data_IF_735375295054
#
_entry.id   IF_735375295054
#
_cell.length_a   1.000
_cell.length_b   1.000
_cell.length_c   1.000
_cell.angle_alpha   90.00
_cell.angle_beta   90.00
_cell.angle_gamma   90.00
#
_symmetry.space_group_name_H-M   'P 1'
#
loop_
_entity.id
_entity.type
_entity.pdbx_description
1 polymer ?
#
# COMPACT_ATOMS: atom_id res chain seq x y z
N UNK A 1 -43.19 -8.37 -44.57
CA UNK A 1 -42.38 -6.67 -45.28
C UNK A 1 -42.56 -5.83 -43.68
N UNK A 2 -42.09 -5.49 -42.65
CA UNK A 2 -42.77 -4.41 -41.76
C UNK A 2 -41.60 -4.20 -41.00
N UNK A 3 -41.06 -3.63 -41.32
CA UNK A 3 -39.40 -2.57 -40.97
C UNK A 3 -39.52 -1.33 -40.13
N UNK A 4 -40.71 -1.07 -38.72
CA UNK A 4 -41.26 0.31 -38.26
C UNK A 4 -40.45 0.09 -36.73
N UNK A 5 -40.57 -0.91 -35.86
CA UNK A 5 -40.56 -0.82 -34.63
C UNK A 5 -39.03 -0.81 -34.06
N UNK A 6 -37.83 -0.52 -34.46
CA UNK A 6 -36.34 -0.37 -34.17
C UNK A 6 -35.72 1.27 -33.80
N UNK A 7 -36.44 2.31 -33.22
CA UNK A 7 -36.24 3.43 -32.71
C UNK A 7 -36.05 3.21 -31.19
N UNK A 8 -34.70 3.28 -30.94
CA UNK A 8 -34.80 3.69 -29.04
C UNK A 8 -35.29 4.78 -29.37
N UNK A 9 -36.73 5.05 -28.02
CA UNK A 9 -37.83 5.84 -27.12
C UNK A 9 -36.36 6.57 -26.93
N UNK A 10 -36.42 8.03 -26.72
CA UNK A 10 -36.15 8.81 -26.49
C UNK A 10 -36.32 8.82 -24.59
N UNK A 11 -36.17 8.89 -24.09
CA UNK A 11 -36.17 8.97 -22.58
C UNK A 11 -37.10 10.13 -22.10
N UNK A 12 -38.76 9.94 -21.90
CA UNK A 12 -39.32 11.07 -21.61
C UNK A 12 -39.26 12.20 -20.30
N UNK A 13 -39.67 13.41 -20.71
CA UNK A 13 -39.14 14.58 -20.02
C UNK A 13 -39.20 13.97 -18.31
N UNK A 14 -40.22 13.33 -17.86
CA UNK A 14 -40.73 12.44 -16.46
C UNK A 14 -39.56 12.06 -16.08
N UNK A 15 -38.30 11.38 -16.64
CA UNK A 15 -37.37 10.65 -16.17
C UNK A 15 -36.36 11.99 -15.94
N UNK A 16 -36.64 13.07 -16.52
CA UNK A 16 -35.18 13.84 -16.42
C UNK A 16 -35.89 14.77 -15.02
N UNK A 17 -36.73 14.99 -15.22
CA UNK A 17 -37.03 15.68 -13.68
C UNK A 17 -37.27 14.83 -12.06
N UNK A 18 -37.45 13.63 -11.92
CA UNK A 18 -36.54 12.80 -11.02
C UNK A 18 -34.77 12.63 -10.73
N UNK A 19 -34.22 13.14 -11.71
CA UNK A 19 -32.89 13.64 -11.31
C UNK A 19 -32.59 14.32 -10.02
N UNK A 20 -33.37 15.35 -10.17
CA UNK A 20 -33.66 16.33 -9.13
C UNK A 20 -33.45 16.23 -7.27
N UNK A 21 -34.37 14.76 -7.79
CA UNK A 21 -34.12 14.45 -6.10
C UNK A 21 -33.42 13.25 -5.73
N UNK A 22 -32.62 13.37 -6.68
CA UNK A 22 -31.41 12.38 -6.43
C UNK A 22 -30.17 12.39 -5.87
N UNK A 23 -29.98 14.07 -5.11
CA UNK A 23 -28.91 14.67 -4.80
C UNK A 23 -29.37 14.07 -2.85
N UNK A 24 -30.53 14.04 -2.74
CA UNK A 24 -31.03 13.60 -1.59
C UNK A 24 -31.20 12.04 -0.70
N UNK A 25 -31.22 11.31 -2.05
CA UNK A 25 -31.03 9.70 -1.60
C UNK A 25 -29.00 9.50 -1.87
N UNK A 26 -28.76 10.19 -2.42
CA UNK A 26 -27.17 10.17 -2.91
C UNK A 26 -26.46 10.48 -1.61
N UNK A 27 -26.49 11.52 -1.04
CA UNK A 27 -26.22 12.13 0.29
C UNK A 27 -26.52 11.28 1.68
N UNK A 28 -27.73 10.25 1.51
CA UNK A 28 -28.24 9.30 2.50
C UNK A 28 -27.14 8.30 2.11
N UNK A 29 -26.95 8.18 1.05
CA UNK A 29 -25.90 6.71 0.74
C UNK A 29 -24.49 6.90 1.26
N UNK A 30 -23.99 8.34 0.31
CA UNK A 30 -23.27 8.47 0.96
C UNK A 30 -22.78 8.80 2.67
N UNK A 31 -23.11 9.60 3.48
CA UNK A 31 -23.40 9.87 4.62
C UNK A 31 -23.34 7.58 5.18
N UNK A 32 -24.25 7.15 4.89
CA UNK A 32 -24.19 5.44 4.96
C UNK A 32 -23.26 4.67 4.97
N UNK A 33 -22.00 5.12 3.89
CA UNK A 33 -20.98 4.75 2.91
C UNK A 33 -19.67 5.47 3.81
N UNK A 34 -19.89 6.72 4.49
CA UNK A 34 -19.20 7.47 5.05
C UNK A 34 -19.10 7.97 6.58
N UNK A 35 -19.13 7.06 7.35
CA UNK A 35 -18.97 6.63 8.57
C UNK A 35 -18.15 7.56 8.82
N UNK A 36 -17.83 8.03 10.43
CA UNK A 36 -16.53 8.62 10.80
C UNK A 36 -15.44 7.48 10.71
N UNK A 37 -15.22 6.24 11.02
CA UNK A 37 -14.88 5.02 10.80
C UNK A 37 -14.34 4.93 9.48
N UNK A 38 -14.83 4.88 8.38
CA UNK A 38 -13.99 5.23 6.98
C UNK A 38 -12.97 5.93 6.70
N UNK A 39 -13.54 7.62 7.36
CA UNK A 39 -12.79 8.42 7.04
C UNK A 39 -11.53 8.33 8.30
N UNK A 40 -11.76 7.62 9.26
CA UNK A 40 -10.46 6.93 10.10
C UNK A 40 -9.33 6.30 9.33
N UNK A 41 -9.87 4.72 8.73
CA UNK A 41 -9.33 4.09 7.79
C UNK A 41 -8.90 4.71 6.50
N UNK A 42 -9.47 5.61 6.11
CA UNK A 42 -8.78 6.58 4.96
C UNK A 42 -7.82 7.41 5.70
N UNK A 43 -7.45 8.33 6.60
CA UNK A 43 -6.65 8.58 7.45
C UNK A 43 -5.53 8.10 7.49
N UNK A 44 -6.12 6.87 8.16
CA UNK A 44 -4.66 5.53 8.74
C UNK A 44 -3.65 5.21 7.25
N UNK A 45 -4.82 4.66 6.12
CA UNK A 45 -3.93 4.41 5.26
C UNK A 45 -2.96 5.75 4.88
N UNK A 46 -3.63 6.60 4.42
CA UNK A 46 -2.96 7.56 4.19
C UNK A 46 -1.70 7.96 5.21
N UNK A 47 -2.04 7.93 6.24
CA UNK A 47 -0.63 8.15 7.26
C UNK A 47 0.41 7.21 7.02
N UNK A 48 -0.13 5.91 6.81
CA UNK A 48 0.62 4.76 6.15
C UNK A 48 1.88 5.00 4.79
N UNK A 49 0.80 5.71 4.37
CA UNK A 49 1.43 5.77 2.83
C UNK A 49 2.46 7.07 2.66
N UNK A 50 1.84 8.18 3.64
CA UNK A 50 3.19 9.02 4.33
C UNK A 50 4.60 8.55 4.78
N UNK A 51 4.75 7.20 5.79
CA UNK A 51 5.29 6.89 6.16
C UNK A 51 6.21 6.20 5.21
N UNK A 52 5.85 5.31 4.49
CA UNK A 52 6.52 4.70 3.76
C UNK A 52 7.25 6.09 2.49
N UNK A 53 6.33 6.25 2.17
CA UNK A 53 7.17 7.61 1.18
C UNK A 53 8.57 8.41 1.94
N UNK A 54 8.22 8.92 3.49
CA UNK A 54 9.32 9.62 3.79
C UNK A 54 10.48 8.54 4.13
N UNK A 55 10.48 7.62 4.51
CA UNK A 55 11.41 6.03 4.63
C UNK A 55 12.60 6.17 2.98
N UNK A 56 11.35 6.38 2.13
CA UNK A 56 12.12 6.64 0.36
C UNK A 56 12.85 7.49 0.71
N UNK A 57 12.43 9.18 0.81
CA UNK A 57 13.40 10.36 0.71
C UNK A 57 14.45 10.09 1.86
N UNK A 58 14.14 10.06 3.10
CA UNK A 58 15.32 9.72 3.95
C UNK A 58 16.78 9.19 3.06
N UNK A 59 16.12 8.14 2.57
CA UNK A 59 17.39 7.14 2.29
C UNK A 59 18.04 7.68 1.37
N UNK A 60 16.98 8.20 0.14
CA UNK A 60 17.51 8.84 -1.14
C UNK A 60 18.64 10.20 -0.64
N UNK A 61 17.86 11.22 0.22
CA UNK A 61 18.95 11.88 1.09
C UNK A 61 20.21 12.09 1.42
N UNK A 62 20.38 10.57 2.21
CA UNK A 62 21.10 9.84 3.32
C UNK A 62 22.33 9.29 2.36
N UNK A 63 22.32 9.02 0.77
CA UNK A 63 23.11 7.82 0.15
C UNK A 63 24.42 8.79 -0.61
N UNK A 64 24.34 10.42 -0.44
CA UNK A 64 25.78 10.78 -0.15
C UNK A 64 26.44 10.92 0.82
N UNK A 65 26.02 10.95 1.90
CA UNK A 65 26.71 10.10 3.22
C UNK A 65 27.33 9.21 3.13
N UNK A 66 26.60 7.87 2.61
CA UNK A 66 26.38 6.40 2.62
C UNK A 66 27.83 6.83 1.76
N UNK A 67 28.11 7.35 0.44
CA UNK A 67 28.94 7.25 -0.65
C UNK A 67 30.08 7.36 -0.15
N UNK A 68 30.28 8.29 0.84
CA UNK A 68 31.33 8.70 1.72
C UNK A 68 31.62 7.99 3.12
N UNK A 69 30.86 7.84 3.57
CA UNK A 69 31.04 6.39 4.62
C UNK A 69 31.47 5.37 4.28
N UNK A 70 31.04 4.93 3.01
CA UNK A 70 31.35 3.05 2.68
C UNK A 70 32.32 3.16 1.51
N UNK A 71 32.94 4.56 1.27
CA UNK A 71 34.25 4.47 0.15
C UNK A 71 33.35 4.04 -1.35
N UNK A 72 31.82 4.06 -1.39
CA UNK A 72 31.56 3.58 -2.55
C UNK A 72 31.82 4.63 -3.76
N UNK A 73 32.29 4.80 -4.76
CA UNK A 73 32.39 5.71 -5.47
C UNK A 73 31.23 6.18 -6.55
N UNK A 74 30.65 5.09 -6.52
CA UNK A 74 29.52 5.39 -7.61
C UNK A 74 28.17 5.51 -6.94
N UNK A 75 27.16 6.32 -6.98
CA UNK A 75 25.81 6.81 -6.52
C UNK A 75 25.10 5.91 -7.31
N UNK A 76 25.49 5.41 -8.28
CA UNK A 76 24.34 4.58 -9.30
C UNK A 76 24.65 3.10 -8.77
N UNK A 77 25.44 2.54 -8.14
CA UNK A 77 25.24 1.55 -7.28
C UNK A 77 24.45 1.78 -5.95
N UNK A 78 24.25 2.29 -5.38
CA UNK A 78 23.34 2.85 -4.52
C UNK A 78 21.96 3.07 -4.66
N UNK A 79 22.05 3.83 -5.90
CA UNK A 79 20.60 3.83 -6.44
C UNK A 79 19.91 2.75 -6.90
N UNK A 80 20.64 1.82 -7.67
CA UNK A 80 20.48 0.60 -8.31
C UNK A 80 20.16 -0.85 -7.24
N UNK A 81 20.73 -0.51 -5.93
CA UNK A 81 20.11 -1.29 -4.69
C UNK A 81 19.46 -0.87 -3.84
N UNK A 82 18.80 0.64 -3.74
CA UNK A 82 17.69 1.38 -3.07
C UNK A 82 16.14 0.45 -4.27
N UNK A 83 16.89 0.38 -5.70
CA UNK A 83 15.57 -0.08 -6.78
C UNK A 83 15.55 -1.33 -6.32
N UNK A 84 16.55 -2.48 -6.08
CA UNK A 84 16.26 -3.62 -5.87
C UNK A 84 15.67 -4.22 -4.37
N UNK A 85 15.90 -3.33 -3.36
CA UNK A 85 14.89 -3.56 -2.03
C UNK A 85 13.51 -2.92 -2.56
N UNK A 86 13.28 -1.88 -3.35
CA UNK A 86 11.54 -1.97 -3.86
C UNK A 86 11.18 -2.99 -4.49
N UNK A 87 12.17 -4.01 -5.37
CA UNK A 87 11.78 -5.49 -6.11
C UNK A 87 11.10 -6.64 -4.84
N UNK A 88 12.06 -6.62 -3.70
CA UNK A 88 12.17 -7.27 -2.83
C UNK A 88 10.59 -6.99 -1.91
N UNK A 89 10.32 -5.87 -1.87
CA UNK A 89 9.18 -5.45 -1.13
C UNK A 89 7.78 -6.07 -1.88
N UNK A 90 7.50 -5.74 -3.34
CA UNK A 90 6.72 -6.73 -4.67
C UNK A 90 6.89 -8.40 -4.23
N UNK A 91 7.94 -8.83 -3.89
CA UNK A 91 8.09 -10.50 -4.11
C UNK A 91 7.63 -10.63 -2.59
N UNK A 92 8.29 -9.77 -1.52
CA UNK A 92 6.95 -9.93 -0.37
C UNK A 92 5.86 -10.00 -0.39
N UNK A 93 5.06 -9.20 -0.99
CA UNK A 93 3.95 -8.66 -1.18
C UNK A 93 2.95 -9.90 -1.58
N UNK A 94 4.09 -10.79 -3.04
CA UNK A 94 3.37 -12.24 -3.69
C UNK A 94 3.23 -13.05 -2.77
N UNK A 95 4.86 -13.47 -1.92
CA UNK A 95 5.22 -14.82 -1.15
C UNK A 95 4.51 -14.63 0.35
N UNK A 96 3.77 -13.46 1.08
CA UNK A 96 3.31 -12.87 1.90
C UNK A 96 1.06 -13.27 1.43
N UNK A 97 1.11 -12.88 0.48
CA UNK A 97 -0.06 -12.48 0.02
C UNK A 97 -0.77 -14.32 -0.04
N UNK A 98 -0.03 -15.46 -0.79
CA UNK A 98 0.52 -16.57 -0.94
C UNK A 98 -0.22 -17.34 0.43
N UNK A 99 0.69 -16.87 1.40
CA UNK A 99 0.62 -16.97 2.78
C UNK A 99 -0.63 -17.01 3.36
N UNK A 100 -1.35 -15.85 2.81
CA UNK A 100 -2.43 -15.38 3.92
C UNK A 100 -3.77 -16.39 3.42
N UNK A 101 -3.71 -16.91 2.20
CA UNK A 101 -4.57 -17.52 2.09
C UNK A 101 -4.28 -19.38 3.17
N UNK A 102 -3.13 -19.34 3.41
CA UNK A 102 -2.70 -20.75 3.83
C UNK A 102 -2.54 -21.04 5.58
N UNK A 103 -2.10 -19.50 5.97
CA UNK A 103 -1.64 -19.74 7.55
C UNK A 103 -2.75 -18.92 8.50
N UNK A 104 -3.76 -18.42 7.90
CA UNK A 104 -5.07 -17.75 9.04
C UNK A 104 -4.21 -16.38 9.16
N UNK A 105 -5.21 -15.36 8.71
CA UNK A 105 -4.49 -14.22 8.36
C UNK A 105 -4.26 -13.27 9.93
N UNK A 106 -4.14 -13.81 11.12
CA UNK A 106 -3.99 -13.52 12.22
C UNK A 106 -2.44 -13.74 13.03
N UNK A 107 -1.85 -14.34 12.45
CA UNK A 107 -0.40 -15.14 12.90
C UNK A 107 0.21 -14.58 11.56
N UNK A 108 -0.25 -14.19 10.39
CA UNK A 108 0.73 -13.59 9.16
C UNK A 108 0.95 -12.15 9.91
N UNK A 109 0.10 -11.26 10.08
CA UNK A 109 0.03 -10.27 10.70
C UNK A 109 1.24 -10.03 11.78
N UNK A 110 1.41 -10.85 12.29
CA UNK A 110 2.07 -10.81 13.89
C UNK A 110 3.55 -10.78 13.26
N UNK A 111 3.75 -12.14 12.55
CA UNK A 111 4.97 -12.50 11.96
C UNK A 111 5.60 -11.22 11.25
N UNK A 112 4.66 -10.64 10.47
CA UNK A 112 5.06 -9.16 9.62
C UNK A 112 5.54 -8.31 11.08
N UNK A 113 4.72 -7.88 11.76
CA UNK A 113 4.97 -6.56 12.41
C UNK A 113 6.64 -7.17 13.31
N UNK A 114 7.10 -8.20 13.67
CA UNK A 114 8.07 -9.28 14.52
C UNK A 114 9.21 -8.84 13.27
N UNK A 115 8.87 -9.07 12.52
CA UNK A 115 10.22 -9.40 11.68
C UNK A 115 10.52 -7.71 10.92
N UNK A 116 9.44 -6.91 11.02
CA UNK A 116 9.82 -5.42 10.59
C UNK A 116 10.52 -4.56 12.16
N UNK A 117 9.59 -4.62 13.56
CA UNK A 117 10.50 -4.24 14.16
C UNK A 117 11.87 -5.21 14.56
N UNK A 118 11.85 -6.26 14.35
CA UNK A 118 13.55 -6.68 14.66
C UNK A 118 14.70 -6.57 13.92
N UNK A 119 14.33 -6.48 12.21
CA UNK A 119 15.00 -5.84 11.17
C UNK A 119 15.22 -4.44 11.40
N UNK A 120 14.41 -3.29 12.17
CA UNK A 120 14.57 -2.20 12.42
C UNK A 120 15.36 -1.92 13.72
N UNK A 121 14.83 -2.53 14.41
CA UNK A 121 16.66 -3.11 16.05
C UNK A 121 17.81 -3.57 14.90
N UNK A 122 17.89 -3.95 14.04
CA UNK A 122 18.77 -4.81 13.06
C UNK A 122 19.61 -3.63 12.69
N UNK A 123 18.96 -2.72 12.24
CA UNK A 123 19.47 -1.60 11.26
C UNK A 123 20.59 -1.10 12.34
N UNK A 124 20.16 -0.70 13.80
CA UNK A 124 20.90 0.29 14.44
C UNK A 124 22.25 -0.53 15.17
N UNK A 125 22.78 -1.81 14.37
CA UNK A 125 24.08 -2.63 14.83
C UNK A 125 24.73 -2.82 13.60
N UNK A 126 24.58 -2.22 12.21
CA UNK A 126 24.98 -1.85 11.07
C UNK A 126 26.24 -1.32 10.72
N UNK A 127 27.30 -1.98 10.66
CA UNK A 127 28.55 -0.48 10.17
C UNK A 127 29.13 -0.87 8.88
N UNK A 128 28.57 -2.09 8.06
CA UNK A 128 28.91 -2.72 7.08
C UNK A 128 27.94 -2.37 5.61
N UNK A 129 28.40 -1.66 4.52
CA UNK A 129 27.43 -1.30 3.41
C UNK A 129 26.36 -2.70 2.49
N UNK A 130 26.97 -3.68 2.90
CA UNK A 130 26.62 -5.42 2.15
C UNK A 130 25.35 -5.39 3.62
N UNK A 131 25.74 -5.41 4.77
CA UNK A 131 24.77 -5.72 5.78
C UNK A 131 23.47 -4.83 5.76
N UNK A 132 24.05 -3.54 5.85
CA UNK A 132 22.93 -2.94 5.33
C UNK A 132 21.73 -2.71 4.28
N UNK A 133 22.58 -2.84 3.18
CA UNK A 133 21.57 -3.32 2.60
C UNK A 133 20.42 -4.36 2.43
N UNK A 134 21.14 -5.61 3.06
CA UNK A 134 20.60 -7.00 3.38
C UNK A 134 19.63 -6.85 4.28
N UNK A 135 19.44 -6.26 5.24
CA UNK A 135 18.82 -5.70 6.20
C UNK A 135 17.64 -4.76 5.83
N UNK A 136 17.96 -3.65 4.98
CA UNK A 136 16.77 -3.26 4.70
C UNK A 136 15.70 -3.91 3.54
N UNK A 137 16.43 -4.88 2.35
CA UNK A 137 15.77 -5.95 1.34
C UNK A 137 14.72 -6.60 2.60
N UNK A 138 15.16 -7.32 3.63
CA UNK A 138 14.39 -8.04 4.33
C UNK A 138 13.36 -7.51 4.93
N UNK A 139 13.53 -6.05 5.62
CA UNK A 139 12.86 -5.28 6.22
C UNK A 139 11.58 -4.61 4.85
N UNK A 140 12.12 -4.76 3.98
CA UNK A 140 11.49 -4.48 2.58
C UNK A 140 10.30 -5.49 2.45
N UNK A 141 10.66 -6.55 2.62
CA UNK A 141 10.00 -7.38 2.33
C UNK A 141 8.65 -8.17 3.24
N UNK A 142 9.38 -7.79 4.68
CA UNK A 142 8.36 -8.20 5.92
C UNK A 142 7.24 -7.12 5.66
N UNK A 143 7.83 -5.77 5.07
CA UNK A 143 6.68 -4.52 4.98
C UNK A 143 5.76 -5.14 3.84
N UNK A 144 6.27 -5.54 2.61
CA UNK A 144 5.74 -5.77 1.52
C UNK A 144 4.04 -7.03 1.88
N UNK A 145 4.44 -7.82 3.05
CA UNK A 145 3.63 -9.02 3.05
C UNK A 145 2.53 -7.95 3.88
N UNK A 146 2.86 -6.96 4.84
CA UNK A 146 1.73 -6.12 5.72
C UNK A 146 0.34 -5.78 4.93
N UNK A 147 0.45 -5.33 3.62
CA UNK A 147 -0.52 -4.41 2.59
C UNK A 147 -1.19 -5.42 2.24
N UNK A 148 -0.83 -6.31 1.70
CA UNK A 148 -1.84 -7.42 0.87
C UNK A 148 -2.77 -8.44 1.97
N UNK A 149 -1.85 -8.56 3.49
CA UNK A 149 -3.18 -8.77 4.32
C UNK A 149 -3.99 -7.57 5.25
N UNK A 150 -3.25 -6.25 5.04
CA UNK A 150 -3.99 -4.66 5.60
C UNK A 150 -5.31 -4.84 4.82
N UNK A 151 -5.88 -4.92 3.55
CA UNK A 151 -6.99 -4.57 2.61
C UNK A 151 -8.11 -5.29 3.33
N UNK A 152 -7.64 -7.06 3.72
CA UNK A 152 -9.17 -7.72 4.21
C UNK A 152 -9.80 -7.00 5.65
N UNK A 153 -9.65 -6.10 6.23
CA UNK A 153 -10.20 -5.57 7.58
C UNK A 153 -11.86 -5.59 8.02
N UNK A 154 -12.63 -6.32 6.77
CA UNK A 154 -13.89 -6.36 6.88
C UNK A 154 -14.76 -7.39 7.35
N UNK A 155 -14.06 -8.19 8.22
CA UNK A 155 -14.88 -9.69 8.60
C UNK A 155 -14.22 -9.95 10.08
N UNK A 156 -13.77 -8.96 10.60
CA UNK A 156 -13.26 -9.24 11.90
C UNK A 156 -14.16 -8.61 12.98
N UNK A 157 -15.40 -8.39 13.19
CA UNK A 157 -16.47 -7.80 14.43
C UNK A 157 -17.79 -8.39 13.48
#
# INVERSE_FOLDING_TARGET
>A
MRITNCLPRLPSKSIQTQSTGGTSSLLARLDRILTARHVLYVFVAFMAWLTDSFNIFVVSLSLKRLSVQYGIGSLEELSLALSLTHLFRSAGAFVFGLMADRFGRRWLLTLNMLGISGTVLGTTFILDYSDFLVVRGLFAFFLGGTYGTALQFREFW
#
